data_IF_513489459541
#
_entry.id   IF_513489459541
#
_cell.length_a   1.000
_cell.length_b   1.000
_cell.length_c   1.000
_cell.angle_alpha   90.00
_cell.angle_beta   90.00
_cell.angle_gamma   90.00
#
_symmetry.space_group_name_H-M   'P 1'
#
loop_
_entity.id
_entity.type
_entity.pdbx_description
1 polymer ?
#
# COMPACT_ATOMS: atom_id res chain seq x y z
N UNK A 1 -33.43 42.81 -20.96
CA UNK A 1 -33.23 41.28 -21.45
C UNK A 1 -31.80 41.08 -21.17
N UNK A 2 -31.86 40.26 -19.72
CA UNK A 2 -32.02 38.84 -19.90
C UNK A 2 -30.95 38.39 -18.91
N UNK A 3 -30.53 38.85 -18.26
CA UNK A 3 -28.55 38.15 -17.51
C UNK A 3 -29.26 36.85 -16.76
N UNK A 4 -29.50 35.69 -17.50
CA UNK A 4 -29.51 34.38 -16.57
C UNK A 4 -28.30 34.07 -15.16
N UNK A 5 -29.16 34.88 -13.59
CA UNK A 5 -28.45 34.29 -13.00
C UNK A 5 -28.38 32.53 -13.01
N UNK A 6 -26.67 32.34 -12.63
CA UNK A 6 -26.62 31.01 -12.41
C UNK A 6 -27.23 30.82 -10.47
N UNK A 7 -28.15 30.05 -10.72
CA UNK A 7 -28.24 29.96 -9.66
C UNK A 7 -27.02 28.95 -8.38
N UNK A 8 -26.61 29.94 -7.76
CA UNK A 8 -25.57 29.03 -6.88
C UNK A 8 -26.38 28.19 -5.95
N UNK A 9 -26.37 27.31 -6.21
CA UNK A 9 -26.74 25.71 -5.56
C UNK A 9 -26.57 26.05 -4.18
N UNK A 10 -27.31 25.30 -2.66
CA UNK A 10 -27.42 25.86 -1.56
C UNK A 10 -25.70 26.23 -1.07
N UNK A 11 -25.36 27.07 -0.17
CA UNK A 11 -24.50 27.63 0.36
C UNK A 11 -23.68 26.69 1.86
N UNK A 12 -23.50 25.29 1.48
CA UNK A 12 -23.09 24.63 2.31
C UNK A 12 -21.89 25.10 2.78
N UNK A 13 -22.24 25.50 4.16
CA UNK A 13 -21.06 25.80 5.25
C UNK A 13 -19.19 25.42 4.52
N UNK A 14 -18.49 26.17 3.87
CA UNK A 14 -17.58 25.47 3.45
C UNK A 14 -16.25 25.22 4.61
N UNK A 15 -16.69 23.37 4.21
CA UNK A 15 -15.25 22.82 5.96
C UNK A 15 -14.54 24.06 6.37
N UNK A 16 -14.51 23.94 7.71
CA UNK A 16 -13.36 25.10 8.21
C UNK A 16 -11.86 25.06 7.61
N UNK A 17 -11.52 23.61 7.21
CA UNK A 17 -9.99 23.58 7.01
C UNK A 17 -9.92 23.88 6.03
N UNK A 18 -10.70 24.19 4.81
CA UNK A 18 -10.48 24.45 3.51
C UNK A 18 -9.75 25.41 3.06
N UNK A 19 -10.67 26.95 4.10
CA UNK A 19 -9.86 28.06 4.50
C UNK A 19 -8.32 28.28 5.11
N UNK A 20 -8.33 27.38 5.70
CA UNK A 20 -7.20 26.97 6.30
C UNK A 20 -5.92 26.33 5.72
N UNK A 21 -6.12 25.86 4.93
CA UNK A 21 -5.18 24.72 4.09
C UNK A 21 -4.98 25.76 2.37
N UNK A 22 -5.79 26.32 2.08
CA UNK A 22 -5.94 27.47 0.81
C UNK A 22 -4.74 28.49 1.57
N UNK A 23 -4.97 28.90 2.01
CA UNK A 23 -3.71 30.12 2.17
C UNK A 23 -2.34 29.25 3.35
N UNK A 24 -2.05 28.62 3.39
CA UNK A 24 -0.96 28.00 4.04
C UNK A 24 -0.07 27.16 2.88
N UNK A 25 -1.11 26.36 2.20
CA UNK A 25 -0.33 25.33 0.84
C UNK A 25 0.30 26.28 0.27
N UNK A 26 0.20 26.80 -0.26
CA UNK A 26 0.10 28.06 -1.81
C UNK A 26 0.33 27.02 -3.06
N UNK A 27 -1.03 26.05 -2.59
CA UNK A 27 -0.71 25.12 -3.72
C UNK A 27 -2.34 24.98 -4.29
N UNK A 28 -3.58 25.97 -3.42
CA UNK A 28 -4.25 26.21 -4.64
C UNK A 28 -4.77 28.25 -4.48
N UNK A 29 -4.68 28.55 -5.44
CA UNK A 29 -4.53 30.00 -5.86
C UNK A 29 -6.28 30.30 -4.99
N UNK A 30 -6.00 31.47 -4.74
CA UNK A 30 -7.02 32.34 -4.07
C UNK A 30 -8.39 32.35 -4.87
N UNK A 31 -7.99 32.85 -6.26
CA UNK A 31 -9.20 32.69 -7.60
C UNK A 31 -9.38 31.59 -8.22
N UNK A 32 -8.80 30.85 -7.55
CA UNK A 32 -9.05 29.02 -8.43
C UNK A 32 -10.37 28.83 -8.30
N UNK A 33 -11.09 28.79 -8.93
CA UNK A 33 -12.80 28.30 -9.14
C UNK A 33 -13.08 27.10 -9.95
N UNK A 34 -13.62 26.19 -9.46
CA UNK A 34 -13.98 24.73 -9.65
C UNK A 34 -15.47 24.03 -9.48
N UNK A 35 -16.21 23.61 -11.06
CA UNK A 35 -17.27 23.10 -10.47
C UNK A 35 -17.40 22.21 -9.41
N UNK A 36 -18.20 22.25 -8.63
CA UNK A 36 -18.63 21.71 -7.30
C UNK A 36 -19.22 20.35 -8.08
N UNK A 37 -20.32 20.40 -8.77
CA UNK A 37 -21.15 19.25 -8.90
C UNK A 37 -20.89 18.21 -10.28
N UNK A 38 -19.09 18.86 -10.52
CA UNK A 38 -18.51 17.46 -11.11
C UNK A 38 -17.92 16.10 -10.25
N UNK A 39 -18.54 15.59 -10.03
CA UNK A 39 -18.09 14.32 -9.70
C UNK A 39 -16.49 13.58 -10.68
N UNK A 40 -15.37 13.37 -9.80
CA UNK A 40 -14.18 12.57 -10.16
C UNK A 40 -14.09 12.05 -9.61
N UNK A 41 -13.41 10.25 -10.45
CA UNK A 41 -13.55 9.27 -9.52
C UNK A 41 -12.08 9.55 -8.54
N UNK A 42 -10.82 10.04 -8.80
CA UNK A 42 -10.14 10.52 -7.79
C UNK A 42 -9.70 11.46 -7.26
N UNK A 43 -11.23 12.34 -7.01
CA UNK A 43 -11.61 12.92 -5.88
C UNK A 43 -11.32 14.66 -6.16
N UNK A 44 -11.43 15.14 -7.70
CA UNK A 44 -11.10 16.20 -7.89
C UNK A 44 -10.06 16.97 -7.77
N UNK A 45 -10.46 18.12 -7.85
CA UNK A 45 -9.72 19.58 -7.61
C UNK A 45 -9.12 19.51 -6.32
N UNK A 46 -7.96 19.54 -5.10
CA UNK A 46 -7.66 19.73 -4.00
C UNK A 46 -8.69 18.88 -2.88
N UNK A 47 -9.10 17.56 -2.67
CA UNK A 47 -10.25 16.79 -2.15
C UNK A 47 -9.72 16.85 -0.72
N UNK A 48 -10.00 17.16 0.41
CA UNK A 48 -10.42 16.91 1.60
C UNK A 48 -11.43 16.38 2.16
N UNK A 49 -11.80 14.90 1.81
CA UNK A 49 -13.20 14.74 2.60
C UNK A 49 -12.75 14.90 4.12
N UNK A 50 -13.68 15.05 5.05
CA UNK A 50 -13.92 14.52 6.77
C UNK A 50 -13.02 13.79 6.96
N UNK A 51 -13.55 12.80 6.65
CA UNK A 51 -13.58 11.40 6.89
C UNK A 51 -11.84 10.76 6.68
N UNK A 52 -11.31 11.65 5.80
CA UNK A 52 -10.09 10.59 5.37
C UNK A 52 -9.29 9.88 6.04
N UNK A 53 -9.14 10.11 7.06
CA UNK A 53 -8.26 8.84 8.01
C UNK A 53 -8.90 7.85 7.86
N UNK A 54 -10.29 8.10 8.54
CA UNK A 54 -10.67 6.47 8.37
C UNK A 54 -11.01 6.09 6.89
N UNK A 55 -11.50 6.54 6.21
CA UNK A 55 -11.53 5.72 4.48
C UNK A 55 -10.01 5.23 4.28
N UNK A 56 -9.01 5.55 4.68
CA UNK A 56 -7.67 5.48 4.67
C UNK A 56 -7.30 3.94 5.36
N UNK A 57 -7.92 4.28 6.56
CA UNK A 57 -7.46 2.71 7.66
C UNK A 57 -8.52 1.81 6.95
N UNK A 58 -9.22 2.12 6.77
CA UNK A 58 -10.44 0.81 5.69
C UNK A 58 -9.54 0.56 4.61
N UNK A 59 -9.03 1.72 3.55
CA UNK A 59 -8.39 0.87 2.50
C UNK A 59 -6.68 0.16 2.58
N UNK A 60 -6.25 0.46 3.75
CA UNK A 60 -5.01 -0.03 3.89
C UNK A 60 -5.24 -1.17 4.89
N UNK A 61 -6.23 -1.04 5.40
CA UNK A 61 -6.66 -2.55 6.38
C UNK A 61 -7.30 -3.23 5.36
N UNK A 62 -7.86 -3.12 4.06
CA UNK A 62 -8.51 -4.12 3.34
C UNK A 62 -7.61 -3.98 2.58
N UNK A 63 -6.39 -3.59 2.02
CA UNK A 63 -5.03 -3.90 0.98
C UNK A 63 -4.19 -5.15 2.16
N UNK A 64 -4.47 -4.74 2.89
CA UNK A 64 -3.20 -5.78 4.10
C UNK A 64 -3.95 -6.88 4.27
N UNK A 65 -5.24 -7.02 4.25
CA UNK A 65 -5.88 -8.39 4.96
C UNK A 65 -6.38 -9.36 3.21
N UNK A 66 -6.13 -8.72 2.03
CA UNK A 66 -6.29 -9.69 1.07
C UNK A 66 -4.44 -10.02 0.51
N UNK A 67 -4.10 -8.43 0.68
CA UNK A 67 -2.23 -8.75 0.59
C UNK A 67 -1.67 -9.93 1.33
N UNK A 68 -2.40 -10.14 2.72
CA UNK A 68 -1.37 -11.11 3.50
C UNK A 68 -2.24 -12.65 3.23
N UNK A 69 -3.64 -12.67 2.91
CA UNK A 69 -4.23 -14.13 2.06
C UNK A 69 -3.26 -14.14 0.66
N UNK A 70 -3.09 -13.52 0.18
CA UNK A 70 -2.25 -14.17 -1.18
C UNK A 70 -1.10 -14.14 -1.00
N UNK A 71 -0.53 -13.38 0.06
CA UNK A 71 1.11 -14.06 0.16
C UNK A 71 0.96 -15.72 0.87
N UNK A 72 0.34 -15.53 1.53
CA UNK A 72 -0.14 -16.95 2.72
C UNK A 72 -0.21 -18.49 1.56
N UNK A 73 -1.46 -17.73 0.63
CA UNK A 73 -1.72 -18.63 -0.82
C UNK A 73 -0.55 -18.90 -1.32
N UNK A 74 0.57 -18.22 -1.81
CA UNK A 74 1.57 -17.68 -2.72
C UNK A 74 2.70 -18.60 -2.28
N UNK A 75 2.88 -18.66 -0.82
CA UNK A 75 3.85 -19.27 0.09
C UNK A 75 3.56 -20.71 -0.01
N UNK A 76 2.25 -21.09 0.34
CA UNK A 76 1.87 -22.46 0.35
C UNK A 76 1.96 -23.32 -0.70
N UNK A 77 1.59 -22.56 -1.93
CA UNK A 77 1.74 -23.31 -3.15
C UNK A 77 2.93 -22.78 -4.35
N UNK A 78 4.20 -22.27 -3.52
CA UNK A 78 5.42 -22.05 -4.34
C UNK A 78 6.49 -23.48 -4.10
N UNK A 79 6.21 -23.96 -4.95
CA UNK A 79 7.26 -25.01 -5.47
C UNK A 79 8.96 -24.41 -5.77
N UNK A 80 10.11 -24.97 -5.28
CA UNK A 80 11.17 -24.88 -6.22
C UNK A 80 11.74 -25.88 -6.17
N UNK A 81 12.49 -26.36 -7.80
CA UNK A 81 12.77 -27.95 -8.45
C UNK A 81 14.65 -27.89 -7.75
N UNK A 82 14.87 -26.44 -7.43
CA UNK A 82 16.62 -26.94 -6.99
C UNK A 82 16.42 -25.89 -5.85
N UNK A 83 17.26 -26.35 -4.73
CA UNK A 83 17.71 -25.78 -3.92
C UNK A 83 18.70 -24.23 -4.30
N UNK A 84 18.64 -22.95 -3.49
CA UNK A 84 19.71 -21.92 -3.32
C UNK A 84 20.76 -22.80 -2.83
N UNK A 85 21.62 -22.03 -3.89
CA UNK A 85 23.18 -22.08 -3.86
C UNK A 85 24.01 -21.55 -2.82
N UNK A 86 22.81 -20.52 -1.71
CA UNK A 86 23.28 -20.02 -0.85
C UNK A 86 22.36 -19.48 0.23
N UNK A 87 22.09 -18.98 1.90
CA UNK A 87 21.25 -18.68 2.50
C UNK A 87 20.64 -17.89 2.24
N UNK A 88 19.19 -17.13 1.85
CA UNK A 88 19.11 -16.22 1.30
C UNK A 88 17.53 -15.93 2.05
N UNK A 89 16.93 -14.70 3.02
CA UNK A 89 16.01 -14.64 3.67
C UNK A 89 14.44 -14.80 3.29
N UNK A 90 14.15 -15.24 2.21
CA UNK A 90 13.00 -15.27 1.46
C UNK A 90 12.33 -16.79 1.35
N UNK A 91 13.99 -17.58 2.15
CA UNK A 91 13.52 -19.42 2.92
C UNK A 91 12.90 -19.26 4.14
N UNK A 92 13.01 -17.91 4.67
CA UNK A 92 12.26 -18.23 6.03
C UNK A 92 10.46 -18.41 5.88
N UNK A 93 9.91 -17.57 4.57
CA UNK A 93 8.56 -17.56 4.19
C UNK A 93 8.14 -18.65 3.68
N UNK A 94 8.86 -19.40 3.37
CA UNK A 94 8.08 -20.50 2.59
C UNK A 94 8.43 -22.08 2.52
N UNK A 95 7.96 -22.97 3.54
CA UNK A 95 8.37 -23.94 4.50
C UNK A 95 8.51 -25.24 3.23
N UNK A 96 8.40 -25.05 2.01
CA UNK A 96 8.26 -26.00 0.82
C UNK A 96 9.66 -26.13 0.21
N UNK A 97 10.34 -24.95 0.83
CA UNK A 97 11.35 -24.81 -0.12
C UNK A 97 12.95 -25.76 0.37
N UNK A 98 13.61 -26.18 -0.68
CA UNK A 98 14.50 -27.04 0.03
C UNK A 98 15.39 -26.19 0.78
N UNK A 99 16.39 -26.73 1.60
CA UNK A 99 17.30 -26.50 2.32
C UNK A 99 18.44 -25.86 1.41
N UNK A 100 18.70 -24.89 2.15
CA UNK A 100 20.38 -24.13 0.58
C UNK A 100 21.53 -24.97 1.12
N UNK A 101 22.20 -25.51 0.01
CA UNK A 101 23.28 -25.86 0.01
C UNK A 101 24.58 -24.59 -0.39
N UNK A 102 25.87 -24.69 0.35
CA UNK A 102 26.62 -23.85 -0.27
C UNK A 102 27.62 -24.19 -1.81
N UNK A 103 28.42 -23.36 -2.11
CA UNK A 103 28.88 -23.41 -3.70
C UNK A 103 29.81 -25.07 -3.41
N UNK A 104 29.95 -25.43 -2.37
CA UNK A 104 30.75 -26.57 -2.13
C UNK A 104 29.90 -28.06 -1.70
N UNK A 105 28.68 -28.19 -1.86
CA UNK A 105 27.78 -28.79 -1.44
C UNK A 105 27.48 -29.19 -0.38
N UNK A 106 28.17 -28.27 0.69
CA UNK A 106 27.54 -28.48 2.08
C UNK A 106 26.28 -28.10 2.48
N UNK A 107 25.46 -28.63 3.57
CA UNK A 107 23.85 -28.06 3.60
C UNK A 107 24.25 -26.76 4.51
N UNK A 108 23.35 -25.65 4.49
CA UNK A 108 23.44 -25.12 5.27
C UNK A 108 21.81 -24.97 6.14
N UNK A 109 22.42 -24.57 7.55
CA UNK A 109 21.02 -24.41 8.38
C UNK A 109 20.19 -23.66 7.64
N UNK A 110 18.61 -23.56 7.31
CA UNK A 110 18.01 -22.67 7.25
C UNK A 110 17.68 -21.28 8.28
N UNK A 111 17.71 -21.12 9.33
CA UNK A 111 17.49 -20.33 10.05
C UNK A 111 19.24 -19.07 10.24
N UNK A 112 19.93 -20.12 10.37
CA UNK A 112 21.20 -19.44 11.02
C UNK A 112 21.92 -18.95 9.30
N UNK A 113 21.47 -19.85 8.42
CA UNK A 113 22.70 -20.08 7.04
C UNK A 113 24.31 -20.39 6.81
N UNK A 114 24.31 -20.88 8.57
CA UNK A 114 25.96 -21.62 8.77
C UNK A 114 25.88 -22.99 8.29
N UNK A 115 26.95 -23.93 7.88
CA UNK A 115 27.13 -25.32 8.09
C UNK A 115 26.70 -25.78 8.82
N UNK A 116 25.72 -26.59 8.50
CA UNK A 116 25.01 -27.91 9.56
C UNK A 116 26.37 -29.02 10.06
N UNK A 117 26.71 -28.89 11.41
CA UNK A 117 27.99 -29.21 11.85
C UNK A 117 27.53 -30.99 11.86
N UNK A 118 27.98 -31.74 11.69
CA UNK A 118 27.79 -33.30 11.55
C UNK A 118 28.71 -33.31 12.95
N UNK A 119 28.33 -33.70 13.70
CA UNK A 119 28.93 -34.19 15.19
C UNK A 119 29.02 -35.67 14.43
N UNK A 120 30.10 -36.27 14.61
CA UNK A 120 30.61 -37.59 14.54
C UNK A 120 30.20 -38.09 15.68
N UNK A 121 29.70 -38.78 16.17
CA UNK A 121 29.09 -39.95 17.15
C UNK A 121 30.27 -41.16 16.98
#
# INVERSE_FOLDING_TARGET
MGGGHHDHGPIIPEPPYAKLLANKSELCPHDFHYSREIWYPHGGFYPDPKGWRGNLALAIGAAGILGYMTFQYSTQNERRLMAPKAWIPSLLWNPNCPDPVDFRGRKLDRKTGKPVQHEEE
#
